data_IF_729296181811
#
_entry.id   IF_729296181811
#
_cell.length_a   1.000
_cell.length_b   1.000
_cell.length_c   1.000
_cell.angle_alpha   90.00
_cell.angle_beta   90.00
_cell.angle_gamma   90.00
#
_symmetry.space_group_name_H-M   'P 1'
#
loop_
_entity.id
_entity.type
_entity.pdbx_description
1 polymer ?
#
# COMPACT_ATOMS: atom_id res chain seq x y z
N UNK A 1 -5.30 15.71 3.46
CA UNK A 1 -4.22 14.58 2.61
C UNK A 1 -3.55 14.12 3.54
N UNK A 2 -3.36 12.68 3.22
CA UNK A 2 -2.47 12.07 4.45
C UNK A 2 -0.93 11.76 3.28
N UNK A 3 -0.16 13.12 3.61
CA UNK A 3 0.83 12.29 2.46
C UNK A 3 1.94 11.06 3.03
N UNK A 4 1.84 10.84 3.97
CA UNK A 4 2.72 9.63 4.93
C UNK A 4 1.48 8.64 5.60
N UNK A 5 2.05 7.26 5.37
CA UNK A 5 1.47 6.21 6.28
C UNK A 5 2.09 5.56 7.36
N UNK A 6 1.83 4.86 8.38
CA UNK A 6 2.50 4.35 9.33
C UNK A 6 1.69 3.23 9.84
N UNK A 7 2.35 2.21 10.07
CA UNK A 7 2.08 0.30 10.12
C UNK A 7 2.54 0.07 11.57
N UNK A 8 2.57 -0.67 12.32
CA UNK A 8 3.45 -1.17 13.39
C UNK A 8 3.76 -2.60 12.65
N UNK A 9 4.99 -3.25 12.15
CA UNK A 9 5.87 -4.41 11.94
C UNK A 9 5.17 -5.72 12.78
N UNK A 10 4.40 -6.00 12.56
CA UNK A 10 3.80 -7.87 13.40
C UNK A 10 5.01 -8.20 14.87
N UNK A 11 4.37 -8.35 15.94
CA UNK A 11 5.06 -8.64 17.26
C UNK A 11 5.41 -9.87 17.32
N UNK A 12 4.77 -10.93 16.15
CA UNK A 12 4.86 -12.21 16.12
C UNK A 12 4.84 -12.98 15.00
N UNK A 13 5.84 -13.86 15.23
CA UNK A 13 6.16 -14.59 13.28
C UNK A 13 5.00 -15.00 13.25
N UNK A 14 5.05 -15.22 11.84
CA UNK A 14 3.43 -15.47 10.32
C UNK A 14 2.71 -14.89 11.14
N UNK A 15 2.35 -13.56 11.17
CA UNK A 15 1.57 -12.65 11.89
C UNK A 15 1.87 -11.35 10.76
N UNK A 16 0.71 -10.90 9.90
CA UNK A 16 0.61 -10.20 8.91
C UNK A 16 0.30 -8.95 9.16
N UNK A 17 0.45 -7.06 8.91
CA UNK A 17 0.01 -6.24 9.31
C UNK A 17 -0.42 -5.82 7.77
N UNK A 18 -1.75 -4.78 8.16
CA UNK A 18 -1.79 -4.41 6.33
C UNK A 18 -1.84 -2.63 6.61
N UNK A 19 -0.89 -1.84 5.83
CA UNK A 19 -1.72 -0.14 5.68
C UNK A 19 -2.27 -0.57 4.06
N UNK A 20 -3.13 0.20 4.96
CA UNK A 20 -3.96 0.99 3.47
C UNK A 20 -3.72 2.08 2.83
N UNK A 21 -3.46 2.43 1.85
CA UNK A 21 -3.72 3.64 1.22
C UNK A 21 -4.61 3.82 0.20
N UNK A 22 -5.12 4.80 0.97
CA UNK A 22 -6.19 5.60 0.41
C UNK A 22 -5.79 6.34 -0.92
N UNK A 23 -6.10 6.24 -2.12
CA UNK A 23 -6.14 6.65 -3.30
C UNK A 23 -7.29 7.60 -3.86
N UNK A 24 -7.10 9.08 -3.59
CA UNK A 24 -8.63 10.02 -3.79
C UNK A 24 -8.32 10.89 -5.38
N UNK A 25 -9.26 10.32 -6.15
CA UNK A 25 -9.12 10.80 -7.56
C UNK A 25 -10.08 12.36 -7.52
N UNK A 26 -9.54 13.23 -7.95
CA UNK A 26 -9.99 14.85 -7.93
C UNK A 26 -10.63 15.34 -9.51
N UNK A 27 -11.35 16.11 -9.13
CA UNK A 27 -11.95 16.96 -10.23
C UNK A 27 -12.96 15.63 -11.16
N UNK A 28 -13.60 15.82 -12.05
CA UNK A 28 -14.78 15.44 -12.76
C UNK A 28 -14.12 13.20 -12.80
N UNK A 29 -14.91 13.29 -12.39
CA UNK A 29 -15.83 11.46 -12.32
C UNK A 29 -16.24 10.98 -13.01
N UNK A 30 -16.33 11.33 -14.14
CA UNK A 30 -17.67 11.27 -15.08
C UNK A 30 -17.39 10.05 -16.13
N UNK A 31 -16.41 10.21 -16.27
CA UNK A 31 -15.27 8.68 -17.36
C UNK A 31 -14.53 7.77 -16.37
N UNK A 32 -14.49 6.55 -16.68
CA UNK A 32 -13.36 5.82 -16.30
C UNK A 32 -11.69 6.22 -16.50
N UNK A 33 -11.05 6.16 -15.06
CA UNK A 33 -9.59 6.72 -15.43
C UNK A 33 -8.73 5.54 -14.64
N UNK A 34 -7.69 5.27 -14.79
CA UNK A 34 -6.93 4.40 -14.21
C UNK A 34 -5.61 4.79 -13.67
N UNK A 35 -4.95 3.99 -12.45
CA UNK A 35 -3.48 4.24 -11.97
C UNK A 35 -3.09 3.51 -11.69
N UNK A 36 -1.80 3.44 -11.99
CA UNK A 36 -1.15 2.04 -11.59
C UNK A 36 -0.21 2.37 -10.04
N UNK A 37 -0.23 1.48 -9.43
CA UNK A 37 -0.03 1.31 -7.94
C UNK A 37 0.97 0.18 -7.69
N UNK A 38 2.06 0.22 -7.21
CA UNK A 38 3.17 -0.57 -7.24
C UNK A 38 3.91 -0.20 -5.69
N UNK A 39 4.79 -1.01 -4.87
CA UNK A 39 5.36 -1.04 -4.48
C UNK A 39 6.86 -1.29 -4.61
N UNK A 40 8.05 -0.67 -4.29
CA UNK A 40 9.19 -0.29 -4.19
C UNK A 40 10.54 -0.59 -3.03
N UNK A 41 11.10 -1.07 -3.26
CA UNK A 41 12.22 -1.80 -2.11
C UNK A 41 13.10 -0.05 -2.01
N UNK A 42 13.05 -0.31 -0.50
CA UNK A 42 13.63 1.17 -0.14
C UNK A 42 14.50 0.64 1.14
N UNK A 43 14.36 1.11 2.32
CA UNK A 43 15.26 -0.09 3.80
C UNK A 43 14.73 -0.89 4.01
N UNK A 44 13.19 -1.00 3.79
CA UNK A 44 12.57 -2.33 3.79
C UNK A 44 12.58 -3.25 2.20
N UNK A 45 12.69 -4.53 2.77
CA UNK A 45 13.06 -5.67 1.44
C UNK A 45 11.47 -6.18 0.94
N UNK A 46 11.51 -6.13 -0.36
CA UNK A 46 10.15 -7.50 -0.25
C UNK A 46 10.47 -8.69 -0.66
N UNK A 47 9.53 -9.41 0.24
CA UNK A 47 9.40 -10.69 0.68
C UNK A 47 10.11 -11.14 2.51
N UNK A 48 10.45 -10.32 2.73
CA UNK A 48 11.33 -9.90 4.00
C UNK A 48 10.26 -9.31 5.00
N UNK A 49 10.36 -8.06 4.19
CA UNK A 49 9.57 -6.79 5.32
C UNK A 49 8.05 -6.84 5.03
N UNK A 50 7.64 -7.14 3.85
CA UNK A 50 6.18 -6.83 2.58
C UNK A 50 6.16 -7.60 1.68
N UNK A 51 4.78 -7.75 1.85
CA UNK A 51 4.44 -8.54 -0.03
C UNK A 51 4.90 -7.49 -1.14
N UNK A 52 5.37 -8.18 -1.90
CA UNK A 52 5.10 -6.31 -2.80
C UNK A 52 4.03 -7.06 -4.39
N UNK A 53 3.84 -5.46 -4.63
CA UNK A 53 2.40 -5.52 -5.17
C UNK A 53 2.59 -4.81 -6.03
N UNK A 54 1.54 -4.94 -7.42
CA UNK A 54 1.96 -4.04 -8.25
C UNK A 54 0.52 -4.22 -8.92
N UNK A 55 -0.50 -3.01 -9.04
CA UNK A 55 -1.69 -2.88 -9.31
C UNK A 55 -1.87 -1.43 -10.47
N UNK A 56 -3.25 -2.19 -11.36
CA UNK A 56 -3.61 -0.99 -12.17
C UNK A 56 -4.53 -0.82 -11.57
N UNK A 57 -5.25 0.70 -10.68
CA UNK A 57 -6.69 0.71 -9.92
C UNK A 57 -7.46 1.41 -10.96
N UNK A 58 -8.80 0.61 -11.04
CA UNK A 58 -9.57 1.23 -12.33
C UNK A 58 -10.76 2.29 -11.52
N UNK A 59 -10.75 3.28 -11.55
CA UNK A 59 -11.76 4.07 -11.38
C UNK A 59 -12.88 4.24 -12.47
N UNK A 60 -14.24 3.39 -11.94
CA UNK A 60 -14.88 3.93 -12.54
C UNK A 60 -15.94 5.00 -12.25
N UNK A 61 -16.91 5.12 -13.65
CA UNK A 61 -17.63 6.21 -13.05
C UNK A 61 -18.13 6.70 -11.92
N UNK A 62 -18.16 8.21 -11.14
CA UNK A 62 -19.09 8.08 -10.13
C UNK A 62 -18.23 7.52 -8.55
N UNK A 63 -16.61 6.55 -8.91
CA UNK A 63 -15.86 6.21 -8.18
C UNK A 63 -14.86 7.20 -8.15
N UNK A 64 -14.70 7.53 -6.30
CA UNK A 64 -13.74 8.72 -6.25
C UNK A 64 -12.47 8.52 -5.56
N UNK A 65 -12.69 7.27 -4.75
CA UNK A 65 -11.49 6.64 -3.78
C UNK A 65 -11.76 4.88 -3.57
N UNK A 66 -10.33 4.84 -3.97
CA UNK A 66 -9.87 3.21 -3.88
C UNK A 66 -8.82 2.76 -3.11
N UNK A 67 -8.64 2.18 -2.01
CA UNK A 67 -7.60 1.65 -1.56
C UNK A 67 -6.78 0.59 -2.14
N UNK A 68 -5.49 0.96 -1.89
CA UNK A 68 -4.41 -0.03 -1.87
C UNK A 68 -4.26 -0.37 -0.84
N UNK A 69 -3.87 -1.78 -0.32
CA UNK A 69 -3.53 -1.90 0.72
C UNK A 69 -2.23 -3.04 0.45
N UNK A 70 -1.49 -2.38 1.50
CA UNK A 70 0.45 -3.89 0.95
C UNK A 70 -0.07 -4.63 2.51
N UNK A 71 0.45 -5.60 2.67
CA UNK A 71 0.81 -6.46 3.39
C UNK A 71 2.36 -6.35 4.03
N UNK A 72 2.43 -5.96 5.58
CA UNK A 72 4.20 -5.63 5.82
C UNK A 72 4.14 -7.33 6.91
N UNK A 73 5.44 -7.53 6.62
CA UNK A 73 5.32 -9.31 7.13
C UNK A 73 6.21 -8.93 8.69
N UNK A 74 6.08 -10.08 9.29
CA UNK A 74 6.79 -10.17 10.79
C UNK A 74 8.58 -10.55 10.03
N UNK A 75 9.17 -9.40 10.52
CA UNK A 75 10.88 -9.44 10.24
C UNK A 75 11.06 -9.68 11.86
N UNK A 76 12.09 -10.56 12.39
CA UNK A 76 13.03 -10.32 13.15
C UNK A 76 14.22 -9.95 13.39
N UNK A 77 14.91 -9.52 12.01
CA UNK A 77 15.80 -8.91 12.01
C UNK A 77 16.43 -7.58 11.96
N UNK A 78 17.23 -7.27 13.47
CA UNK A 78 17.40 -6.10 14.00
C UNK A 78 18.09 -5.25 12.46
N UNK A 79 17.31 -4.45 12.22
CA UNK A 79 17.39 -3.48 11.19
C UNK A 79 17.57 -1.83 11.62
N UNK A 80 19.03 -1.29 11.69
CA UNK A 80 19.10 0.00 11.98
C UNK A 80 18.52 0.84 11.00
N UNK A 81 18.22 2.24 11.68
CA UNK A 81 17.22 2.99 10.48
C UNK A 81 17.84 4.43 10.83
#
# INVERSE_FOLDING_TARGET
EQSAYSVHEPSVADMISTVRVKIIRMGSANETSSVRCSTRDGSAQSGSDYNPKSLVLQFEPGIREIEFSVDVLYNSAVEWH
#
